data_IF_623036987926
#
_entry.id   IF_623036987926
#
_cell.length_a   1.000
_cell.length_b   1.000
_cell.length_c   1.000
_cell.angle_alpha   90.00
_cell.angle_beta   90.00
_cell.angle_gamma   90.00
#
_symmetry.space_group_name_H-M   'P 1'
#
loop_
_entity.id
_entity.type
_entity.pdbx_description
1 polymer ?
#
# COMPACT_ATOMS: atom_id res chain seq x y z
N UNK A 1 -0.27 23.11 -3.16
CA UNK A 1 -1.36 22.05 -3.64
C UNK A 1 -1.78 21.70 -5.09
N UNK A 2 -1.01 23.00 -6.34
CA UNK A 2 -0.74 22.33 -7.42
C UNK A 2 -0.27 21.14 -7.67
N UNK A 3 0.70 20.89 -7.29
CA UNK A 3 1.79 19.51 -7.65
C UNK A 3 0.46 18.71 -6.86
N UNK A 4 0.04 18.52 -5.82
CA UNK A 4 -0.96 17.34 -5.90
C UNK A 4 -1.84 16.95 -6.50
N UNK A 5 -2.63 17.91 -7.33
CA UNK A 5 -3.40 18.15 -8.48
C UNK A 5 -2.30 17.32 -10.15
N UNK A 6 -1.87 17.97 -10.13
CA UNK A 6 -0.92 17.74 -10.81
C UNK A 6 -0.61 16.22 -10.74
N UNK A 7 -0.01 15.68 -10.04
CA UNK A 7 0.80 14.00 -9.61
C UNK A 7 -0.77 13.22 -9.81
N UNK A 8 -2.18 13.70 -8.87
CA UNK A 8 -3.11 13.11 -9.29
C UNK A 8 -3.46 12.91 -11.18
N UNK A 9 -3.83 13.68 -12.01
CA UNK A 9 -4.12 14.02 -13.10
C UNK A 9 -3.00 12.91 -13.94
N UNK A 10 -1.93 12.84 -13.79
CA UNK A 10 -0.69 12.51 -14.41
C UNK A 10 -0.89 10.59 -14.08
N UNK A 11 -1.20 10.66 -12.72
CA UNK A 11 -1.91 8.65 -12.64
C UNK A 11 -3.05 8.69 -13.43
N UNK A 12 -4.00 9.63 -13.12
CA UNK A 12 -4.94 9.17 -13.82
C UNK A 12 -5.09 8.76 -15.13
N UNK A 13 -4.14 9.64 -15.96
CA UNK A 13 -3.68 9.39 -17.60
C UNK A 13 -2.88 8.12 -17.65
N UNK A 14 -2.03 7.25 -16.54
CA UNK A 14 -0.91 6.04 -16.68
C UNK A 14 -1.91 5.33 -16.41
N UNK A 15 -3.06 5.10 -15.16
CA UNK A 15 -3.61 4.20 -15.03
C UNK A 15 -4.91 3.95 -15.70
N UNK A 16 -5.72 2.36 -15.69
CA UNK A 16 -6.80 2.40 -16.60
C UNK A 16 -7.77 2.28 -15.64
N UNK A 17 -8.89 3.54 -15.83
CA UNK A 17 -10.01 4.11 -15.29
C UNK A 17 -10.72 2.69 -15.49
N UNK A 18 -11.51 2.04 -14.22
CA UNK A 18 -12.49 0.95 -14.38
C UNK A 18 -13.55 1.68 -14.42
N UNK A 19 -14.36 1.17 -14.89
CA UNK A 19 -16.36 1.29 -15.24
C UNK A 19 -16.59 1.73 -13.44
N UNK A 20 -17.51 2.72 -13.39
CA UNK A 20 -17.99 3.40 -12.27
C UNK A 20 -19.43 2.55 -11.92
N UNK A 21 -20.03 1.14 -12.24
CA UNK A 21 -20.55 0.22 -11.86
C UNK A 21 -19.50 -0.77 -11.85
N UNK A 22 -18.42 -1.57 -11.80
CA UNK A 22 -17.50 -2.57 -11.01
C UNK A 22 -17.43 -1.72 -9.54
N UNK A 23 -17.40 -3.30 -8.77
CA UNK A 23 -17.09 -3.19 -7.27
C UNK A 23 -15.51 -2.95 -7.36
N UNK A 24 -14.69 -2.66 -8.03
CA UNK A 24 -13.45 -2.10 -7.89
C UNK A 24 -13.07 -0.64 -8.07
N UNK A 25 -14.03 0.23 -8.60
CA UNK A 25 -13.97 1.28 -8.85
C UNK A 25 -14.10 2.18 -7.68
N UNK A 26 -14.27 2.19 -6.47
CA UNK A 26 -14.37 2.82 -5.10
C UNK A 26 -12.67 2.53 -4.50
N UNK A 27 -12.55 1.51 -4.73
CA UNK A 27 -11.11 0.91 -4.39
C UNK A 27 -10.18 1.66 -5.30
N UNK A 28 -10.45 1.53 -6.74
CA UNK A 28 -9.36 2.45 -6.98
C UNK A 28 -9.11 4.37 -6.89
N UNK A 29 -10.46 4.39 -6.92
CA UNK A 29 -10.02 6.45 -6.22
C UNK A 29 -8.88 6.07 -4.97
N UNK A 30 -9.40 5.45 -4.33
CA UNK A 30 -8.53 5.32 -2.93
C UNK A 30 -6.79 4.61 -3.50
N UNK A 31 -6.85 4.02 -4.92
CA UNK A 31 -5.42 3.43 -4.95
C UNK A 31 -4.88 4.65 -5.57
N UNK A 32 -5.70 5.50 -6.52
CA UNK A 32 -4.96 6.66 -7.49
C UNK A 32 -4.17 7.81 -6.24
N UNK A 33 -4.67 7.76 -5.01
CA UNK A 33 -4.37 8.77 -3.99
C UNK A 33 -2.74 8.39 -3.33
N UNK A 34 -2.64 7.05 -3.30
CA UNK A 34 -1.67 6.14 -3.21
C UNK A 34 -0.79 6.28 -4.16
N UNK A 35 -1.18 6.11 -5.69
CA UNK A 35 -0.20 6.26 -6.28
C UNK A 35 0.51 7.45 -6.89
N UNK A 36 -0.30 8.10 -6.46
CA UNK A 36 0.20 9.59 -6.50
C UNK A 36 1.08 10.43 -5.64
N UNK A 37 1.10 9.75 -4.47
CA UNK A 37 2.37 10.20 -3.36
C UNK A 37 3.34 8.57 -4.15
N UNK A 38 3.08 7.40 -4.38
CA UNK A 38 4.42 6.69 -5.42
C UNK A 38 4.96 7.49 -5.91
N UNK A 39 4.60 8.13 -7.08
CA UNK A 39 4.97 8.76 -8.44
C UNK A 39 5.46 10.14 -7.60
N UNK A 40 5.06 11.09 -7.05
CA UNK A 40 5.81 12.32 -6.17
C UNK A 40 7.00 11.67 -5.30
N UNK A 41 7.04 10.74 -4.38
CA UNK A 41 7.86 10.35 -4.36
C UNK A 41 9.45 9.94 -5.11
N UNK A 42 8.78 8.93 -6.08
CA UNK A 42 10.35 8.40 -7.29
C UNK A 42 10.61 10.04 -7.99
N UNK A 43 9.63 11.06 -8.52
CA UNK A 43 10.18 12.19 -9.19
C UNK A 43 11.25 13.17 -7.93
N UNK A 44 10.96 12.62 -6.83
CA UNK A 44 11.92 13.63 -6.37
C UNK A 44 13.47 13.48 -5.84
N UNK A 45 13.31 11.58 -6.64
CA UNK A 45 14.63 11.18 -6.17
C UNK A 45 15.02 11.25 -7.54
N UNK A 46 16.63 11.31 -7.55
CA UNK A 46 17.39 11.13 -8.72
C UNK A 46 17.34 9.73 -9.40
N UNK A 47 17.50 8.81 -8.38
CA UNK A 47 17.79 7.40 -8.47
C UNK A 47 17.18 6.97 -9.63
N UNK A 48 17.50 5.96 -10.22
CA UNK A 48 16.67 5.42 -11.83
C UNK A 48 16.03 3.98 -10.73
N UNK A 49 16.42 3.68 -9.78
CA UNK A 49 15.74 2.23 -9.12
C UNK A 49 15.66 2.35 -7.73
N UNK A 50 14.36 2.35 -7.53
CA UNK A 50 13.81 2.16 -6.31
C UNK A 50 13.12 0.85 -5.53
N UNK A 51 13.97 0.81 -4.08
CA UNK A 51 13.35 -0.32 -3.33
C UNK A 51 11.80 -0.29 -2.99
N UNK A 52 10.94 -1.08 -2.84
CA UNK A 52 9.67 -1.38 -2.60
C UNK A 52 9.09 -2.61 -1.32
N UNK A 53 8.53 -1.97 0.06
CA UNK A 53 7.72 -2.60 0.97
C UNK A 53 7.15 -3.00 0.41
N UNK A 54 6.46 -3.46 -0.62
CA UNK A 54 5.56 -4.36 -1.52
C UNK A 54 5.71 -5.82 -0.57
N UNK A 55 4.64 -6.35 -0.02
CA UNK A 55 4.66 -7.86 0.54
C UNK A 55 5.15 -8.00 1.62
N UNK A 56 5.77 -7.51 2.18
CA UNK A 56 6.11 -7.36 3.53
C UNK A 56 5.23 -7.17 4.11
N UNK A 57 3.72 -6.88 4.33
CA UNK A 57 2.62 -6.73 5.10
C UNK A 57 1.86 -8.10 5.01
N UNK A 58 1.55 -8.81 3.74
CA UNK A 58 1.20 -9.92 3.27
C UNK A 58 2.14 -11.19 4.18
N UNK A 59 3.56 -11.02 3.93
CA UNK A 59 4.15 -12.66 4.34
C UNK A 59 4.42 -12.65 5.98
N UNK A 60 4.72 -10.88 6.62
CA UNK A 60 4.93 -11.01 7.85
C UNK A 60 4.22 -10.39 8.78
N UNK A 61 2.28 -10.68 8.31
CA UNK A 61 1.27 -10.77 9.56
C UNK A 61 0.98 -8.78 9.57
N UNK A 62 1.24 -8.28 8.60
CA UNK A 62 1.07 -6.85 9.10
C UNK A 62 -0.41 -5.84 9.15
N UNK A 63 -1.26 -7.00 8.85
CA UNK A 63 -2.37 -6.36 8.32
C UNK A 63 -3.53 -6.61 10.51
N UNK A 64 -4.58 -5.83 10.25
CA UNK A 64 -5.55 -6.38 11.12
C UNK A 64 -5.79 -7.07 11.13
N UNK A 65 -6.41 -7.93 9.85
CA UNK A 65 -7.00 -8.90 9.13
C UNK A 65 -6.08 -10.57 10.26
N UNK A 66 -4.95 -10.21 9.84
CA UNK A 66 -3.67 -11.18 10.79
C UNK A 66 -3.96 -11.52 11.77
N UNK A 67 -4.03 -10.26 12.60
CA UNK A 67 -4.16 -10.19 14.35
C UNK A 67 -5.26 -11.02 14.60
N UNK A 68 -6.36 -10.74 13.53
CA UNK A 68 -7.80 -11.90 13.94
C UNK A 68 -7.81 -13.03 13.32
N UNK A 69 -6.67 -13.69 12.30
CA UNK A 69 -6.62 -14.88 11.73
C UNK A 69 -5.82 -15.74 12.81
N UNK A 70 -4.61 -14.81 13.43
CA UNK A 70 -4.27 -15.96 14.58
C UNK A 70 -5.25 -16.35 15.93
N UNK A 71 -6.04 -14.87 15.84
CA UNK A 71 -6.80 -15.29 17.64
C UNK A 71 -8.21 -16.21 17.37
N UNK A 72 -8.43 -16.83 15.88
CA UNK A 72 -9.14 -18.11 15.52
C UNK A 72 -10.07 -17.24 14.78
N UNK A 73 -10.02 -16.34 13.94
CA UNK A 73 -10.94 -16.00 12.56
C UNK A 73 -11.93 -14.95 13.15
N UNK A 74 -12.82 -15.15 12.41
CA UNK A 74 -14.23 -14.74 12.25
C UNK A 74 -14.40 -13.75 11.10
N UNK A 75 -14.88 -12.45 11.43
CA UNK A 75 -15.41 -11.42 9.98
C UNK A 75 -14.39 -10.45 10.51
N UNK A 76 -14.02 -9.63 9.37
CA UNK A 76 -13.63 -8.68 9.00
C UNK A 76 -14.09 -7.68 8.16
N UNK A 77 -14.84 -6.32 7.76
CA UNK A 77 -15.69 -5.54 7.17
C UNK A 77 -16.39 -6.54 6.66
N UNK A 78 -17.21 -7.54 6.93
CA UNK A 78 -17.92 -8.98 6.14
C UNK A 78 -17.51 -9.99 5.88
N UNK A 79 -16.29 -9.96 5.83
CA UNK A 79 -15.48 -11.48 4.67
C UNK A 79 -15.33 -12.29 5.64
N UNK A 80 -14.96 -13.25 5.91
CA UNK A 80 -14.96 -14.19 6.42
C UNK A 80 -13.25 -14.20 6.29
N UNK A 81 -12.49 -14.74 7.17
CA UNK A 81 -11.09 -14.77 8.05
C UNK A 81 -10.77 -16.17 7.76
N UNK A 82 -9.60 -16.12 7.33
CA UNK A 82 -9.07 -18.06 7.13
C UNK A 82 -7.91 -18.00 7.93
N UNK A 83 -7.23 -18.80 8.23
CA UNK A 83 -5.76 -18.91 8.99
C UNK A 83 -4.63 -17.83 8.49
N UNK A 84 -3.96 -17.81 9.00
CA UNK A 84 -2.61 -16.66 8.65
C UNK A 84 -2.21 -17.20 7.20
N UNK A 85 -1.92 -18.32 7.34
CA UNK A 85 -1.77 -18.75 5.90
C UNK A 85 -2.83 -18.58 4.62
N UNK A 86 -3.19 -19.42 5.23
CA UNK A 86 -4.68 -18.44 3.71
C UNK A 86 -5.07 -16.89 3.57
N UNK A 87 -5.12 -16.33 4.83
CA UNK A 87 -4.27 -14.56 4.46
C UNK A 87 -3.59 -14.24 3.82
N UNK A 88 -2.63 -14.82 3.87
CA UNK A 88 -1.03 -14.43 3.42
C UNK A 88 -0.97 -14.83 1.88
N UNK A 89 -1.52 -15.88 1.58
CA UNK A 89 -1.31 -16.79 0.30
C UNK A 89 -2.53 -15.04 -0.63
N UNK A 90 -3.98 -15.35 0.25
CA UNK A 90 -4.69 -14.38 -0.92
C UNK A 90 -4.56 -13.31 -0.74
N UNK A 91 -4.00 -11.84 0.20
CA UNK A 91 -3.35 -11.50 0.43
C UNK A 91 -1.68 -11.12 -0.28
N UNK A 92 -0.93 -12.00 -0.66
CA UNK A 92 0.02 -11.68 -1.95
C UNK A 92 -0.82 -12.04 -3.72
N UNK A 93 -1.33 -12.82 -3.74
CA UNK A 93 -2.39 -12.87 -4.99
C UNK A 93 -3.33 -11.47 -5.24
N UNK A 94 -3.56 -10.83 -4.40
CA UNK A 94 -4.06 -9.50 -4.31
C UNK A 94 -3.13 -8.45 -4.09
N UNK A 95 -2.27 -8.35 -3.54
CA UNK A 95 -1.60 -7.33 -3.97
C UNK A 95 -0.51 -7.62 -5.27
N UNK A 96 -0.05 -8.34 -5.81
CA UNK A 96 0.72 -8.83 -7.35
C UNK A 96 0.00 -7.94 -8.08
N UNK A 97 -1.29 -7.92 -8.20
CA UNK A 97 -2.04 -7.61 -9.17
C UNK A 97 -2.56 -6.49 -9.20
N UNK A 98 -2.59 -6.02 -7.95
CA UNK A 98 -3.87 -4.81 -7.57
C UNK A 98 -2.41 -3.30 -7.02
N UNK A 99 -1.36 -3.72 -6.48
CA UNK A 99 -0.51 -3.32 -6.12
C UNK A 99 0.92 -3.21 -6.69
N UNK A 100 1.88 -4.20 -7.22
CA UNK A 100 2.69 -4.24 -7.80
C UNK A 100 2.64 -3.76 -9.22
N UNK A 101 2.09 -4.53 -10.01
CA UNK A 101 1.74 -4.39 -11.24
C UNK A 101 1.35 -2.86 -11.83
N UNK A 102 0.29 -2.14 -10.62
CA UNK A 102 0.10 -0.89 -10.90
C UNK A 102 1.47 0.28 -10.56
N UNK A 103 2.06 -0.41 -9.24
CA UNK A 103 3.01 0.61 -9.12
C UNK A 103 4.51 0.25 -10.25
N UNK A 104 4.17 -0.69 -11.05
CA UNK A 104 5.20 -0.61 -12.08
C UNK A 104 5.14 0.00 -13.07
N UNK A 105 3.65 0.07 -13.52
CA UNK A 105 2.84 1.14 -14.22
C UNK A 105 3.48 2.49 -14.28
N UNK A 106 3.25 3.34 -13.22
CA UNK A 106 3.84 4.35 -12.13
C UNK A 106 5.30 4.46 -12.55
N UNK A 107 6.10 3.60 -12.07
CA UNK A 107 7.75 3.57 -12.23
C UNK A 107 8.01 3.43 -13.48
N UNK A 108 8.02 2.97 -14.39
CA UNK A 108 7.82 2.73 -16.25
C UNK A 108 7.56 4.33 -16.58
N UNK A 109 6.74 4.95 -15.93
CA UNK A 109 6.17 5.86 -17.11
C UNK A 109 7.02 6.82 -16.77
N UNK A 110 7.96 7.44 -15.86
CA UNK A 110 8.88 7.82 -15.49
C UNK A 110 10.07 7.37 -15.80
N UNK A 111 10.33 6.27 -16.46
CA UNK A 111 11.67 5.78 -17.09
C UNK A 111 12.52 5.47 -16.07
N UNK A 112 11.64 4.72 -14.62
CA UNK A 112 12.47 4.19 -13.25
C UNK A 112 12.29 2.70 -13.18
N UNK A 113 12.75 2.20 -12.56
CA UNK A 113 12.65 1.00 -11.95
C UNK A 113 12.57 0.59 -10.76
N UNK A 114 11.27 -0.11 -10.55
CA UNK A 114 11.26 -0.43 -8.49
C UNK A 114 11.29 -1.94 -8.71
N UNK A 115 11.83 -2.42 -7.84
CA UNK A 115 12.33 -3.59 -7.21
C UNK A 115 10.98 -4.03 -5.91
N UNK A 116 10.89 -5.03 -5.70
CA UNK A 116 10.25 -5.25 -4.48
C UNK A 116 10.48 -6.20 -3.53
N UNK A 117 11.99 -6.15 -3.42
CA UNK A 117 12.97 -7.19 -2.71
C UNK A 117 12.15 -8.66 -1.89
N UNK A 118 10.68 -8.12 -0.99
CA UNK A 118 10.12 -9.24 0.08
C UNK A 118 9.72 -9.97 -0.99
N UNK A 119 9.38 -9.75 -2.29
CA UNK A 119 8.76 -10.69 -3.18
C UNK A 119 10.00 -11.67 -4.19
N UNK A 120 11.32 -11.72 -3.77
CA UNK A 120 12.13 -12.55 -4.25
C UNK A 120 11.57 -14.08 -3.74
N UNK A 121 11.50 -14.91 -4.30
CA UNK A 121 11.31 -16.69 -4.47
C UNK A 121 11.74 -17.33 -2.68
N UNK A 122 13.24 -16.49 -2.01
CA UNK A 122 13.83 -17.06 -1.25
C UNK A 122 13.08 -15.98 -0.19
N UNK A 123 12.61 -15.30 -0.45
CA UNK A 123 12.09 -14.60 0.93
C UNK A 123 10.91 -15.19 1.32
N UNK A 124 9.92 -15.28 0.04
CA UNK A 124 8.56 -15.94 0.25
C UNK A 124 8.79 -17.45 0.49
N UNK A 125 9.94 -18.24 0.20
CA UNK A 125 9.83 -19.35 0.86
C UNK A 125 10.02 -19.09 2.66
N UNK A 126 11.17 -18.48 2.39
CA UNK A 126 11.54 -18.43 4.16
C UNK A 126 10.09 -18.12 4.77
N UNK A 127 9.45 -16.91 4.66
CA UNK A 127 8.06 -16.25 5.26
C UNK A 127 7.47 -17.35 5.30
N UNK A 128 6.89 -18.26 4.16
CA UNK A 128 6.14 -19.20 4.30
C UNK A 128 6.32 -19.99 5.60
N UNK A 129 7.56 -20.52 5.25
CA UNK A 129 8.02 -21.30 6.42
C UNK A 129 8.48 -20.92 7.79
N UNK A 130 7.97 -19.85 7.95
CA UNK A 130 8.08 -19.60 9.68
C UNK A 130 6.70 -19.69 10.63
N UNK A 131 6.64 -20.16 11.44
CA UNK A 131 5.82 -20.04 12.56
C UNK A 131 5.17 -18.69 12.91
N UNK A 132 3.90 -18.91 12.69
CA UNK A 132 3.27 -17.97 13.14
C UNK A 132 3.66 -16.56 14.30
N UNK A 133 4.42 -17.14 15.68
CA UNK A 133 5.11 -16.74 16.44
C UNK A 133 5.86 -16.04 16.11
N UNK A 134 6.74 -16.08 14.82
CA UNK A 134 7.80 -15.47 14.69
C UNK A 134 6.96 -13.88 13.88
N UNK A 135 5.90 -14.05 13.42
CA UNK A 135 5.39 -12.91 12.40
C UNK A 135 4.35 -12.13 13.04
N UNK A 136 3.95 -12.53 14.49
CA UNK A 136 2.85 -11.73 14.90
C UNK A 136 2.35 -12.18 16.53
N UNK A 137 2.53 -11.82 17.10
CA UNK A 137 1.83 -11.98 18.46
C UNK A 137 1.16 -10.64 18.69
N UNK A 138 0.68 -11.01 20.21
CA UNK A 138 -0.69 -9.98 20.72
C UNK A 138 -0.07 -8.71 21.06
N UNK A 139 1.39 -8.17 21.06
CA UNK A 139 1.55 -6.87 21.62
C UNK A 139 2.25 -6.13 19.81
N UNK A 140 2.58 -6.75 18.78
CA UNK A 140 3.11 -6.30 17.59
C UNK A 140 2.55 -7.41 16.32
N UNK A 141 2.93 -7.03 15.24
CA UNK A 141 2.72 -7.26 14.22
C UNK A 141 3.99 -6.89 12.98
N UNK A 142 4.67 -8.23 12.30
CA UNK A 142 5.87 -7.95 11.53
C UNK A 142 6.94 -8.07 12.57
N UNK A 143 6.94 -9.14 13.65
CA UNK A 143 7.27 -9.09 15.10
C UNK A 143 9.27 -9.24 14.12
N UNK A 144 9.66 -10.59 13.53
CA UNK A 144 10.64 -10.58 13.08
C UNK A 144 11.41 -9.11 12.32
N UNK A 145 10.61 -8.93 11.18
CA UNK A 145 11.24 -7.76 10.86
C UNK A 145 11.55 -6.42 11.43
N UNK A 146 10.78 -6.47 12.69
CA UNK A 146 11.23 -4.85 13.62
C UNK A 146 12.04 -5.92 14.91
N UNK A 147 12.50 -7.21 14.71
CA UNK A 147 13.49 -7.58 15.68
C UNK A 147 15.14 -7.42 14.52
N UNK A 148 14.76 -7.77 13.25
CA UNK A 148 15.88 -7.80 12.53
C UNK A 148 16.28 -5.82 12.42
N UNK A 149 15.20 -5.47 11.94
CA UNK A 149 15.68 -3.69 12.08
C UNK A 149 16.24 -3.28 13.43
N UNK A 150 16.11 -3.71 14.53
CA UNK A 150 16.82 -3.53 15.88
C UNK A 150 18.53 -4.25 16.04
N UNK A 151 18.53 -5.46 15.78
CA UNK A 151 19.49 -6.49 15.51
C UNK A 151 20.22 -5.23 13.96
N UNK A 152 20.29 -4.42 13.20
CA UNK A 152 20.50 -3.77 12.38
C UNK A 152 20.94 -2.34 12.57
N UNK A 153 20.76 -2.55 14.05
CA UNK A 153 21.01 -0.56 14.80
C UNK A 153 20.38 0.34 14.79
N UNK A 154 18.56 -0.16 13.79
CA UNK A 154 17.70 0.79 13.70
C UNK A 154 17.15 1.45 15.03
N UNK A 155 16.88 2.37 15.31
CA UNK A 155 16.29 2.92 16.74
C UNK A 155 15.11 2.26 16.32
N UNK A 156 14.50 2.48 18.16
CA UNK A 156 13.82 1.50 18.30
C UNK A 156 12.19 2.66 18.05
N UNK A 157 12.75 3.53 18.47
CA UNK A 157 11.07 4.36 18.07
C UNK A 157 11.19 4.38 16.21
N UNK A 158 11.96 4.40 15.28
CA UNK A 158 11.84 3.37 14.18
C UNK A 158 11.46 2.00 13.73
N UNK A 159 11.99 1.13 14.58
CA UNK A 159 11.82 -0.62 13.98
C UNK A 159 9.94 -0.49 14.78
N UNK A 160 9.77 0.59 15.75
CA UNK A 160 8.51 -0.13 16.34
C UNK A 160 7.00 0.99 16.30
N UNK A 161 7.59 1.85 15.24
CA UNK A 161 6.49 2.88 14.62
C UNK A 161 5.46 2.40 14.08
N UNK A 162 4.25 2.84 14.38
CA UNK A 162 2.75 1.89 14.10
C UNK A 162 3.08 2.77 12.43
N UNK A 163 2.42 1.84 12.04
CA UNK A 163 2.07 1.87 10.32
C UNK A 163 1.24 2.99 10.28
N UNK A 164 1.36 3.51 9.33
CA UNK A 164 0.12 4.56 8.33
C UNK A 164 0.30 4.37 7.05
N UNK A 165 -1.38 4.63 6.60
CA UNK A 165 -0.98 4.46 4.91
C UNK A 165 -0.45 5.73 4.31
N UNK A 166 0.27 5.77 3.73
CA UNK A 166 1.30 6.85 2.25
C UNK A 166 0.66 7.59 1.98
N UNK A 167 -0.49 7.66 1.83
CA UNK A 167 -1.57 9.19 1.66
C UNK A 167 -1.82 10.12 3.12
N UNK A 168 -2.06 9.20 3.97
CA UNK A 168 -1.75 9.94 5.26
C UNK A 168 -1.03 10.23 5.92
N UNK A 169 0.18 9.57 5.57
CA UNK A 169 1.79 10.01 6.27
C UNK A 169 2.12 11.17 5.63
N UNK A 170 2.03 10.93 4.35
CA UNK A 170 2.82 12.00 3.69
C UNK A 170 1.82 13.74 3.73
N UNK A 171 0.36 13.52 4.29
CA UNK A 171 -0.30 14.74 4.03
C UNK A 171 -1.03 14.70 2.79
N UNK A 172 -1.06 14.30 1.90
CA UNK A 172 -1.60 13.80 0.91
C UNK A 172 -3.06 14.03 0.70
N UNK A 173 -3.74 13.22 1.50
CA UNK A 173 -4.99 13.04 1.77
C UNK A 173 -5.52 14.18 2.19
N UNK A 174 -5.05 15.01 3.20
CA UNK A 174 -5.27 16.37 3.42
C UNK A 174 -5.31 17.30 2.15
N UNK A 175 -4.00 17.19 1.63
CA UNK A 175 -4.37 18.09 0.22
C UNK A 175 -5.49 18.39 -0.42
N UNK A 176 -5.91 16.50 -0.77
CA UNK A 176 -6.67 16.56 -1.81
C UNK A 176 -8.21 17.20 -1.01
N UNK A 177 -8.53 16.93 0.12
CA UNK A 177 -9.43 17.65 0.63
C UNK A 177 -9.69 19.09 0.56
N UNK A 178 -8.19 19.96 0.69
CA UNK A 178 -8.29 21.07 0.45
C UNK A 178 -8.84 21.42 -0.76
N UNK A 179 -8.14 20.70 -1.71
CA UNK A 179 -8.09 21.01 -3.12
C UNK A 179 -10.09 21.16 -3.88
N UNK A 180 -10.34 20.12 -2.88
CA UNK A 180 -11.95 19.44 -3.44
C UNK A 180 -13.06 20.41 -3.01
N UNK A 181 -12.07 21.25 -1.54
CA UNK A 181 -13.47 22.37 -1.15
C UNK A 181 -12.84 23.74 -2.06
N UNK A 182 -11.42 23.78 -2.19
CA UNK A 182 -11.09 25.17 -2.99
C UNK A 182 -12.16 25.24 -4.41
N UNK A 183 -12.01 23.85 -5.01
CA UNK A 183 -12.97 23.74 -6.20
C UNK A 183 -14.16 23.50 -6.07
N UNK A 184 -15.34 23.62 -5.10
CA UNK A 184 -16.72 23.59 -4.47
C UNK A 184 -17.18 22.29 -4.66
N UNK A 185 -16.37 20.95 -4.02
CA UNK A 185 -16.39 19.96 -3.92
C UNK A 185 -16.45 19.44 -2.10
N UNK A 186 -17.46 18.89 -2.03
CA UNK A 186 -18.13 18.41 -0.56
C UNK A 186 -17.66 17.71 -0.01
N UNK A 187 -16.78 16.45 -1.33
CA UNK A 187 -16.35 15.09 -1.44
C UNK A 187 -15.22 14.97 -1.90
N UNK A 188 -14.12 14.50 -1.25
CA UNK A 188 -12.96 14.45 -1.93
C UNK A 188 -13.37 13.11 -2.97
N UNK A 189 -14.03 12.57 -3.14
CA UNK A 189 -14.47 11.50 -3.60
C UNK A 189 -14.94 11.95 -5.18
N UNK A 190 -15.66 13.23 -5.26
CA UNK A 190 -16.32 13.85 -6.54
C UNK A 190 -15.61 14.59 -7.25
N UNK A 191 -14.60 15.14 -6.22
CA UNK A 191 -13.05 15.93 -6.94
C UNK A 191 -12.04 14.94 -7.86
N UNK A 192 -12.11 14.05 -7.12
CA UNK A 192 -11.16 12.93 -8.20
C UNK A 192 -11.93 12.58 -9.44
N UNK A 193 -13.18 12.30 -9.54
CA UNK A 193 -13.73 11.74 -10.31
C UNK A 193 -13.98 12.97 -11.04
N UNK A 194 -14.08 14.33 -11.01
CA UNK A 194 -14.04 15.48 -11.91
C UNK A 194 -12.83 15.50 -12.88
N UNK A 195 -11.57 14.98 -12.35
CA UNK A 195 -10.15 15.17 -12.73
C UNK A 195 -10.68 13.95 -13.93
N UNK A 196 -11.17 12.94 -13.83
CA UNK A 196 -11.19 11.64 -15.15
C UNK A 196 -11.93 11.84 -15.78
N UNK A 197 -12.62 13.05 -16.31
CA UNK A 197 -13.90 13.14 -17.06
C UNK A 197 -13.33 14.00 -18.25
N UNK A 198 -12.25 13.87 -18.21
CA UNK A 198 -11.09 15.25 -19.16
C UNK A 198 -10.69 14.03 -19.62
#
# INVERSE_FOLDING_TARGET
LGEVELLLKEVIDVLPIPAIEEDNYIEYIVKLTVSAVNLGSMKLGSEELFLSGIGAEELFAGYERHSKAVKGGGTWRGIRIGDLEDESISGLKRMYNLVFERDKLISSHISKSLLAPYLADDVIIQAMNMGNYQKIDSLSNKKILRNIALDLGIPKEFSNRKKKGAQYGSGFDKAISRLAKKNGFRLKKRYIESLMIH
#
